data_IF_385413469565
#
_entry.id   IF_385413469565
#
_cell.length_a   1.000
_cell.length_b   1.000
_cell.length_c   1.000
_cell.angle_alpha   90.00
_cell.angle_beta   90.00
_cell.angle_gamma   90.00
#
_symmetry.space_group_name_H-M   'P 1'
#
loop_
_entity.id
_entity.type
_entity.pdbx_description
1 polymer ?
#
# COMPACT_ATOMS: atom_id res chain seq x y z
N UNK A 1 -0.71 13.04 -6.05
CA UNK A 1 -1.37 14.62 -6.02
C UNK A 1 -0.50 15.47 -7.17
N UNK A 2 0.82 15.07 -7.10
CA UNK A 2 1.75 15.91 -7.79
C UNK A 2 1.22 16.24 -9.21
N UNK A 3 1.00 15.09 -10.14
CA UNK A 3 0.42 14.81 -11.93
C UNK A 3 -1.06 15.37 -11.70
N UNK A 4 -2.09 15.24 -10.73
CA UNK A 4 -3.49 16.01 -11.09
C UNK A 4 -3.57 16.13 -9.82
N UNK A 5 -4.28 17.28 -9.53
CA UNK A 5 -4.45 17.97 -8.08
C UNK A 5 -5.61 17.44 -7.72
N UNK A 6 -6.99 16.89 -8.93
CA UNK A 6 -8.13 16.56 -8.49
C UNK A 6 -7.94 15.06 -8.22
N UNK A 7 -7.05 14.61 -8.07
CA UNK A 7 -7.06 12.86 -7.53
C UNK A 7 -7.22 13.08 -5.97
N UNK A 8 -8.07 12.46 -5.55
CA UNK A 8 -8.13 12.07 -4.11
C UNK A 8 -7.66 10.63 -3.89
N UNK A 9 -6.94 10.39 -3.06
CA UNK A 9 -6.37 9.18 -2.70
C UNK A 9 -6.42 8.37 -1.57
N UNK A 10 -7.27 7.73 -1.24
CA UNK A 10 -7.54 6.83 -0.33
C UNK A 10 -6.59 5.26 0.10
N UNK A 11 -6.17 5.04 0.75
CA UNK A 11 -5.28 4.13 1.04
C UNK A 11 -6.11 2.68 2.17
N UNK A 12 -5.97 1.96 1.56
CA UNK A 12 -6.02 0.80 2.86
C UNK A 12 -5.03 -0.23 2.98
N UNK A 13 -5.32 -0.38 4.52
CA UNK A 13 -3.86 -0.94 5.07
C UNK A 13 -4.59 -1.62 6.75
N UNK A 14 -3.39 -2.83 6.69
CA UNK A 14 -3.83 -3.12 8.75
C UNK A 14 -3.46 -2.02 9.52
N UNK A 15 -4.18 -2.06 10.49
CA UNK A 15 -3.65 -1.37 11.82
C UNK A 15 -2.82 -1.05 11.84
N UNK A 16 -1.63 -1.96 12.25
CA UNK A 16 0.08 -1.31 12.62
C UNK A 16 0.44 -0.83 11.82
N UNK A 17 0.07 -0.25 10.27
CA UNK A 17 1.15 0.17 9.29
C UNK A 17 0.08 1.90 9.50
N UNK A 18 -0.92 1.58 9.97
CA UNK A 18 -1.42 3.23 10.06
C UNK A 18 -0.90 4.82 10.43
N UNK A 19 0.23 4.64 11.27
CA UNK A 19 0.77 5.66 11.61
C UNK A 19 1.83 5.90 10.90
N UNK A 20 2.11 4.74 10.02
CA UNK A 20 2.85 5.35 8.71
C UNK A 20 2.56 6.28 7.51
N UNK A 21 1.25 5.87 7.58
CA UNK A 21 0.74 7.45 6.07
C UNK A 21 -0.35 7.78 6.77
N UNK A 22 -0.23 8.30 8.29
CA UNK A 22 -0.99 9.68 9.17
C UNK A 22 -0.17 10.77 8.81
N UNK A 23 -1.15 11.70 8.54
CA UNK A 23 -0.51 13.01 8.35
C UNK A 23 0.05 13.17 7.38
N UNK A 24 0.01 12.29 6.27
CA UNK A 24 0.55 12.46 4.73
C UNK A 24 -0.78 13.63 4.24
N UNK A 25 -0.19 14.62 3.57
CA UNK A 25 -1.31 15.63 3.18
C UNK A 25 -1.70 14.80 1.73
N UNK A 26 -1.15 14.10 1.06
CA UNK A 26 -1.90 13.31 -0.32
C UNK A 26 -2.83 12.09 -0.03
N UNK A 27 -2.97 11.76 1.10
CA UNK A 27 -3.82 10.40 1.29
C UNK A 27 -4.62 11.92 1.96
N UNK A 28 -6.17 11.43 1.60
CA UNK A 28 -7.51 11.71 1.59
C UNK A 28 -8.10 11.36 3.06
N UNK A 29 -7.79 9.65 3.15
CA UNK A 29 -8.48 8.58 4.07
C UNK A 29 -7.45 7.46 3.97
N UNK A 30 -7.18 7.09 5.48
CA UNK A 30 -6.63 5.79 5.40
C UNK A 30 -7.78 4.99 5.73
N UNK A 31 -7.91 3.98 5.84
CA UNK A 31 -8.83 2.39 5.98
C UNK A 31 -8.39 1.91 6.24
N UNK A 32 -9.08 0.49 7.67
CA UNK A 32 -7.87 -0.01 8.28
C UNK A 32 -9.17 -1.29 8.39
N UNK A 33 -8.12 -2.50 7.23
CA UNK A 33 -8.56 -3.86 7.05
C UNK A 33 -7.56 -4.77 7.93
N UNK A 34 -7.90 -5.26 8.76
CA UNK A 34 -6.95 -6.34 9.86
C UNK A 34 -7.39 -7.93 9.41
N UNK A 35 -7.09 -8.40 8.00
CA UNK A 35 -7.63 -9.76 7.85
C UNK A 35 -6.52 -10.53 9.07
N UNK A 36 -4.98 -10.28 9.61
CA UNK A 36 -4.54 -11.09 10.06
C UNK A 36 -4.51 -10.95 11.41
N UNK A 37 -5.76 -9.81 11.96
CA UNK A 37 -6.33 -10.23 13.06
C UNK A 37 -7.62 -11.21 13.41
N UNK A 38 -7.89 -11.40 12.33
CA UNK A 38 -8.99 -12.01 12.21
C UNK A 38 -8.44 -14.03 11.70
N UNK A 39 -7.57 -14.12 11.50
CA UNK A 39 -6.74 -15.21 11.09
C UNK A 39 -6.32 -15.25 12.54
N UNK A 40 -5.60 -14.85 13.01
CA UNK A 40 -5.18 -15.22 14.31
C UNK A 40 -5.53 -15.71 15.59
N UNK A 41 -7.28 -15.03 15.17
CA UNK A 41 -8.21 -15.01 16.29
C UNK A 41 -9.26 -16.85 15.86
N UNK A 42 -8.74 -16.78 14.77
CA UNK A 42 -9.39 -18.06 13.86
C UNK A 42 -10.84 -17.69 14.21
N UNK A 43 -11.51 -16.65 14.08
CA UNK A 43 -12.90 -16.15 13.81
C UNK A 43 -13.21 -16.08 12.90
N UNK A 44 -14.55 -16.42 12.17
CA UNK A 44 -14.90 -16.46 10.65
C UNK A 44 -15.74 -15.18 11.03
N UNK A 45 -16.72 -14.85 12.16
CA UNK A 45 -16.82 -13.08 12.26
C UNK A 45 -16.00 -12.12 12.06
N UNK A 46 -15.16 -12.02 12.58
CA UNK A 46 -13.93 -11.06 12.38
C UNK A 46 -13.96 -11.15 11.13
N UNK A 47 -13.47 -11.83 10.18
CA UNK A 47 -13.26 -12.34 8.82
C UNK A 47 -14.34 -11.72 7.93
N UNK A 48 -15.51 -12.29 7.96
CA UNK A 48 -16.77 -11.71 7.58
C UNK A 48 -16.82 -10.19 7.44
N UNK A 49 -16.70 -9.39 9.15
CA UNK A 49 -16.83 -8.08 9.03
C UNK A 49 -15.98 -7.40 8.42
N UNK A 50 -14.60 -7.23 8.53
CA UNK A 50 -13.25 -7.01 7.54
C UNK A 50 -14.06 -7.09 6.29
N UNK A 51 -14.29 -7.74 5.58
CA UNK A 51 -14.60 -8.46 4.37
C UNK A 51 -16.16 -7.19 4.20
N UNK A 52 -16.74 -6.80 4.29
CA UNK A 52 -18.06 -6.33 4.82
C UNK A 52 -17.52 -4.59 4.78
N UNK A 53 -16.59 -3.99 5.90
CA UNK A 53 -16.32 -3.01 5.24
C UNK A 53 -15.14 -2.44 4.33
N UNK A 54 -14.76 -3.81 3.46
CA UNK A 54 -14.29 -3.47 2.25
C UNK A 54 -15.79 -3.26 0.90
N UNK A 55 -16.69 -3.65 1.46
CA UNK A 55 -17.77 -3.37 0.60
C UNK A 55 -18.51 -2.60 0.74
N UNK A 56 -18.32 -1.80 2.26
CA UNK A 56 -18.51 -0.16 2.37
C UNK A 56 -17.90 0.78 2.28
N UNK A 57 -16.42 0.68 1.49
CA UNK A 57 -15.75 1.98 0.79
C UNK A 57 -16.16 2.13 -0.65
N UNK A 58 -16.37 3.31 -1.00
CA UNK A 58 -16.43 3.73 -2.33
C UNK A 58 -17.61 4.62 -2.56
N UNK A 59 -17.88 4.88 -3.50
CA UNK A 59 -17.31 4.05 -4.94
C UNK A 59 -16.20 4.74 -5.31
N UNK A 60 -15.27 3.85 -5.94
CA UNK A 60 -14.17 4.53 -6.52
C UNK A 60 -13.97 4.06 -8.17
N UNK A 61 -13.05 5.35 -9.14
CA UNK A 61 -13.08 5.10 -10.19
C UNK A 61 -11.67 3.53 -10.52
N UNK A 62 -10.78 3.96 -9.63
CA UNK A 62 -9.82 3.06 -9.59
C UNK A 62 -9.24 2.17 -8.30
N UNK A 63 -9.43 0.90 -8.12
CA UNK A 63 -8.44 0.58 -7.05
C UNK A 63 -7.53 -0.53 -7.29
N UNK A 64 -6.37 0.10 -6.96
CA UNK A 64 -5.09 -0.70 -7.62
C UNK A 64 -4.10 -1.37 -6.64
N UNK A 65 -4.05 -2.54 -6.63
CA UNK A 65 -3.92 -2.91 -5.54
C UNK A 65 -1.98 -3.81 -5.80
N UNK A 66 -1.09 -3.03 -4.68
CA UNK A 66 0.27 -3.05 -4.99
C UNK A 66 1.12 -4.16 -4.42
N UNK A 67 0.15 -5.07 -3.77
CA UNK A 67 0.66 -5.92 -3.06
C UNK A 67 0.92 -7.80 -3.41
N UNK A 68 -0.28 -7.58 -4.85
CA UNK A 68 -0.32 -8.53 -5.51
C UNK A 68 -0.87 -10.36 -4.55
N UNK A 69 -1.14 -10.16 -3.40
CA UNK A 69 -1.71 -11.32 -2.66
C UNK A 69 -2.81 -11.65 -2.76
N UNK A 70 -3.16 -12.81 -2.35
CA UNK A 70 -4.79 -13.22 -2.17
C UNK A 70 -5.61 -12.57 -1.62
N UNK A 71 -5.00 -12.35 -0.33
CA UNK A 71 -5.83 -11.60 0.41
C UNK A 71 -6.12 -10.12 0.17
N UNK A 72 -5.08 -9.28 -0.21
CA UNK A 72 -5.50 -7.84 -0.93
C UNK A 72 -5.94 -7.91 -2.21
N UNK A 73 -5.54 -8.94 -3.02
CA UNK A 73 -6.58 -8.64 -4.25
C UNK A 73 -8.30 -8.88 -4.32
N UNK A 74 -8.60 -9.98 -3.24
CA UNK A 74 -10.11 -10.23 -2.63
C UNK A 74 -10.34 -9.08 -1.60
N UNK A 75 -9.69 -7.85 -1.13
CA UNK A 75 -10.38 -6.75 -0.84
C UNK A 75 -10.47 -6.04 -1.74
N UNK A 76 -8.96 -5.55 -2.45
CA UNK A 76 -9.34 -4.92 -3.73
C UNK A 76 -10.84 -5.14 -4.30
N UNK A 77 -11.29 -6.47 -5.15
CA UNK A 77 -12.26 -7.09 -5.59
C UNK A 77 -13.33 -6.38 -4.80
N UNK A 78 -14.05 -6.34 -3.30
CA UNK A 78 -14.82 -5.97 -2.66
C UNK A 78 -14.72 -4.80 -2.79
N UNK A 79 -14.46 -3.91 -2.84
CA UNK A 79 -14.50 -2.68 -2.40
C UNK A 79 -15.23 -2.32 -3.92
N UNK A 80 -15.94 -1.69 -3.88
CA UNK A 80 -16.59 -0.83 -5.01
C UNK A 80 -16.10 0.07 -5.78
N UNK A 81 -15.88 -0.24 -7.05
CA UNK A 81 -14.54 0.46 -8.32
C UNK A 81 -15.62 -0.11 -9.75
N UNK A 82 -14.71 1.00 -10.50
CA UNK A 82 -14.98 1.31 -11.91
C UNK A 82 -13.79 0.07 -12.72
N UNK A 83 -13.15 0.10 -11.83
CA UNK A 83 -11.28 -0.62 -12.24
C UNK A 83 -10.94 -1.38 -11.08
N UNK A 84 -10.71 -2.49 -11.12
CA UNK A 84 -9.74 -2.84 -10.39
C UNK A 84 -8.29 -3.29 -10.82
N UNK A 85 -7.38 -2.95 -10.54
CA UNK A 85 -6.24 -2.98 -11.44
C UNK A 85 -5.19 -3.74 -10.39
N UNK A 86 -3.99 -4.55 -10.89
CA UNK A 86 -3.06 -5.51 -10.59
C UNK A 86 -2.39 -6.26 -10.88
N UNK A 87 -1.51 -6.68 -11.18
CA UNK A 87 -0.32 -7.15 -11.70
C UNK A 87 -1.09 -8.59 -12.16
N UNK A 88 -0.41 -9.19 -13.06
CA UNK A 88 -1.18 -10.14 -13.95
C UNK A 88 -0.67 -11.92 -12.98
N UNK A 89 -0.49 -12.66 -13.55
CA UNK A 89 -0.62 -14.04 -12.63
C UNK A 89 1.12 -14.19 -12.99
N UNK A 90 1.53 -13.91 -13.82
CA UNK A 90 3.48 -14.30 -13.98
C UNK A 90 4.12 -13.36 -13.25
N UNK A 91 3.44 -11.73 -12.75
CA UNK A 91 3.96 -10.85 -12.32
C UNK A 91 4.04 -10.88 -10.88
N UNK A 92 3.59 -11.83 -10.34
CA UNK A 92 3.15 -11.90 -8.55
C UNK A 92 3.40 -13.41 -7.95
N UNK A 93 4.20 -13.35 -6.86
CA UNK A 93 4.16 -14.66 -6.37
C UNK A 93 2.58 -15.74 -6.37
N UNK A 94 1.79 -15.15 -5.67
CA UNK A 94 0.69 -15.75 -5.39
C UNK A 94 -0.11 -15.24 -7.21
N UNK A 95 -0.13 -16.23 -8.08
CA UNK A 95 -0.57 -16.08 -9.53
C UNK A 95 -2.14 -16.27 -9.19
N UNK A 96 -2.87 -16.94 -8.17
CA UNK A 96 -4.04 -16.95 -8.19
C UNK A 96 -5.02 -15.64 -7.87
N UNK A 97 -4.32 -14.51 -7.59
CA UNK A 97 -4.61 -13.50 -6.94
C UNK A 97 -4.79 -12.01 -8.10
N UNK A 98 -4.46 -12.62 -9.61
CA UNK A 98 -4.56 -11.91 -10.52
C UNK A 98 -5.89 -12.19 -11.14
N UNK A 99 -6.87 -13.44 -11.05
CA UNK A 99 -8.17 -13.95 -11.59
C UNK A 99 -9.26 -12.15 -10.31
N UNK A 100 -8.93 -11.77 -9.33
CA UNK A 100 -9.52 -11.06 -8.86
C UNK A 100 -9.94 -9.55 -9.49
N UNK A 101 -8.50 -9.07 -10.45
CA UNK A 101 -8.12 -8.24 -11.29
C UNK A 101 -9.12 -7.83 -12.29
N UNK A 102 -9.67 -6.78 -12.70
CA UNK A 102 -10.59 -6.25 -13.80
C UNK A 102 -9.59 -6.15 -14.79
N UNK A 103 -8.51 -5.76 -14.59
CA UNK A 103 -7.76 -5.30 -15.15
C UNK A 103 -5.92 -5.75 -14.72
N UNK A 104 -4.82 -6.00 -15.47
CA UNK A 104 -3.82 -6.72 -15.39
C UNK A 104 -2.58 -6.52 -15.95
N UNK A 105 -1.88 -6.08 -15.34
CA UNK A 105 -0.58 -5.51 -15.83
C UNK A 105 0.77 -6.28 -16.16
N UNK A 106 1.48 -6.47 -16.63
CA UNK A 106 2.25 -7.45 -16.67
C UNK A 106 3.78 -6.77 -16.46
N UNK A 107 4.49 -7.14 -15.69
CA UNK A 107 5.76 -6.69 -15.55
C UNK A 107 6.78 -7.76 -14.82
N UNK A 108 7.90 -7.89 -14.86
CA UNK A 108 8.75 -8.57 -14.48
C UNK A 108 9.39 -8.92 -13.18
N UNK A 109 8.46 -9.89 -12.77
CA UNK A 109 8.79 -10.12 -11.09
C UNK A 109 10.06 -10.38 -10.12
N UNK A 110 11.11 -10.31 -11.43
CA UNK A 110 12.81 -10.49 -10.70
C UNK A 110 13.16 -8.84 -10.26
N UNK A 111 12.13 -7.39 -10.84
CA UNK A 111 12.62 -6.33 -10.40
C UNK A 111 12.63 -5.59 -9.39
N UNK A 112 13.21 -4.81 -8.79
CA UNK A 112 12.93 -4.23 -7.57
C UNK A 112 11.27 -3.96 -7.35
N UNK A 113 10.80 -4.01 -6.24
CA UNK A 113 9.38 -3.56 -5.70
C UNK A 113 9.27 -2.05 -5.94
N UNK A 114 9.93 -1.31 -5.88
CA UNK A 114 9.67 0.15 -6.35
C UNK A 114 9.71 0.05 -7.71
N UNK A 115 10.19 -0.48 -8.16
CA UNK A 115 10.58 0.22 -10.06
C UNK A 115 8.94 -0.73 -10.25
N UNK A 116 8.66 -2.08 -9.83
CA UNK A 116 7.35 -2.59 -10.17
C UNK A 116 5.75 -1.62 -9.61
N UNK A 117 5.56 -1.96 -8.43
CA UNK A 117 4.94 -0.70 -7.81
C UNK A 117 4.83 0.51 -8.49
N UNK A 118 5.91 1.31 -8.67
CA UNK A 118 5.54 2.66 -10.04
C UNK A 118 5.46 2.12 -11.19
N UNK A 119 5.31 1.29 -11.95
CA UNK A 119 5.70 0.99 -13.20
C UNK A 119 3.76 0.95 -13.45
N UNK A 120 3.58 -0.19 -12.12
CA UNK A 120 1.88 -0.31 -12.05
C UNK A 120 0.82 1.44 -11.80
N UNK A 121 1.43 1.64 -11.13
CA UNK A 121 0.77 2.91 -10.95
C UNK A 121 0.57 3.78 -12.14
N UNK A 122 1.86 3.91 -12.72
CA UNK A 122 1.93 4.62 -14.29
C UNK A 122 0.81 4.15 -15.40
N UNK A 123 0.94 2.65 -15.07
CA UNK A 123 -0.14 1.71 -16.04
C UNK A 123 -1.51 2.27 -15.56
N UNK A 124 -1.85 2.38 -14.57
CA UNK A 124 -3.27 2.47 -13.69
C UNK A 124 -3.82 3.82 -14.02
N UNK A 125 -2.91 5.06 -14.40
CA UNK A 125 -3.64 6.01 -14.01
C UNK A 125 -2.81 7.01 -15.50
N UNK A 126 -2.22 6.27 -16.27
CA UNK A 126 -1.57 6.62 -17.73
C UNK A 126 -0.98 8.08 -17.29
N UNK A 127 0.03 7.65 -16.64
CA UNK A 127 1.16 8.35 -16.83
C UNK A 127 2.19 7.94 -17.03
N UNK A 128 3.77 9.15 -16.99
CA UNK A 128 4.88 8.47 -16.88
C UNK A 128 5.61 8.86 -15.51
N UNK A 129 6.69 8.86 -14.67
CA UNK A 129 7.24 9.16 -13.37
C UNK A 129 8.91 9.00 -14.11
N UNK A 130 8.91 10.64 -14.22
CA UNK A 130 10.41 10.04 -14.76
C UNK A 130 11.90 10.18 -13.88
N UNK A 131 12.84 9.51 -13.82
CA UNK A 131 13.86 9.61 -13.02
C UNK A 131 13.99 10.44 -11.98
N UNK A 132 14.16 12.03 -12.42
CA UNK A 132 14.50 12.97 -11.95
C UNK A 132 13.39 13.53 -10.61
N UNK A 133 12.15 13.05 -11.01
CA UNK A 133 10.68 13.41 -10.34
C UNK A 133 10.79 12.47 -9.17
N UNK A 134 11.40 10.99 -8.90
CA UNK A 134 11.94 10.34 -7.89
C UNK A 134 12.42 11.02 -7.24
N UNK A 135 13.94 11.35 -7.70
CA UNK A 135 14.94 11.91 -7.02
C UNK A 135 14.82 12.87 -6.10
N UNK A 136 13.71 14.41 -6.91
CA UNK A 136 13.69 15.33 -6.16
C UNK A 136 11.88 15.05 -5.31
N UNK A 137 11.45 13.66 -5.28
CA UNK A 137 10.61 13.41 -4.29
C UNK A 137 10.69 13.68 -2.64
N UNK A 138 9.86 14.78 -2.38
CA UNK A 138 9.52 15.05 -0.77
C UNK A 138 9.35 13.99 0.05
N UNK A 139 9.96 14.33 1.01
CA UNK A 139 9.77 13.20 2.35
C UNK A 139 8.16 12.89 2.42
N UNK A 140 7.95 11.51 2.79
CA UNK A 140 6.52 10.85 2.74
C UNK A 140 6.08 10.24 3.95
N UNK A 141 6.95 9.91 4.94
CA UNK A 141 6.31 10.08 6.21
C UNK A 141 6.30 11.02 7.01
N UNK A 142 5.55 11.38 7.40
CA UNK A 142 4.83 12.58 8.13
C UNK A 142 4.98 11.95 9.48
N UNK A 143 5.78 12.08 10.62
CA UNK A 143 5.99 11.33 11.98
C UNK A 143 4.81 12.19 12.98
N UNK A 144 3.81 11.61 13.26
CA UNK A 144 2.64 11.93 14.36
C UNK A 144 3.63 13.01 15.71
N UNK A 145 3.03 13.76 16.43
CA UNK A 145 3.76 14.78 17.46
C UNK A 145 4.61 13.79 18.58
N UNK A 146 4.50 12.68 18.72
CA UNK A 146 5.40 11.72 19.58
C UNK A 146 7.03 12.09 18.66
N UNK A 147 7.31 12.96 18.69
CA UNK A 147 8.78 13.09 18.10
C UNK A 147 9.64 12.66 19.91
N UNK A 148 9.99 11.53 19.43
CA UNK A 148 10.97 10.63 20.85
C UNK A 148 12.82 12.43 20.41
N UNK A 149 12.52 12.49 22.04
CA UNK A 149 13.34 14.04 21.85
C UNK A 149 14.77 13.12 22.11
N UNK A 150 15.42 12.67 21.26
CA UNK A 150 16.42 11.81 21.06
C UNK A 150 17.77 12.94 21.14
N UNK A 151 18.67 13.09 22.03
CA UNK A 151 19.57 14.44 21.96
C UNK A 151 20.99 13.47 21.49
N UNK A 152 21.20 14.30 20.19
CA UNK A 152 21.97 13.28 19.55
C UNK A 152 23.32 14.25 20.22
N UNK A 153 24.78 13.57 20.27
CA UNK A 153 25.67 14.15 20.76
C UNK A 153 26.48 14.78 19.52
N UNK A 154 26.89 16.29 19.90
CA UNK A 154 27.70 17.23 19.15
C UNK A 154 28.88 17.22 19.09
N UNK A 155 29.50 15.97 19.69
CA UNK A 155 31.11 15.83 19.95
C UNK A 155 31.48 14.64 19.85
N UNK A 156 30.22 13.27 19.42
CA UNK A 156 30.32 11.94 19.49
C UNK A 156 30.05 11.44 18.29
N UNK A 157 30.22 10.38 17.68
CA UNK A 157 30.25 9.58 16.50
C UNK A 157 28.86 9.53 17.51
N UNK A 158 27.21 9.72 16.52
CA UNK A 158 25.86 8.81 16.48
C UNK A 158 25.75 7.97 15.66
N UNK A 159 25.28 6.41 16.56
CA UNK A 159 24.95 5.29 15.77
C UNK A 159 23.76 4.61 15.97
N UNK A 160 22.94 4.77 15.00
CA UNK A 160 21.56 4.20 14.72
C UNK A 160 21.27 2.59 14.32
N UNK A 161 20.95 1.79 15.13
CA UNK A 161 20.97 0.53 15.35
C UNK A 161 19.50 0.23 14.83
N UNK A 162 18.90 -0.62 13.85
CA UNK A 162 17.75 -0.82 13.42
C UNK A 162 17.62 -1.90 13.05
N UNK A 163 17.86 -3.16 14.39
CA UNK A 163 17.46 -4.49 14.67
C UNK A 163 16.21 -5.07 14.32
N UNK A 164 15.86 -5.32 13.34
CA UNK A 164 14.27 -6.05 12.99
C UNK A 164 14.48 -6.49 11.50
N UNK A 165 14.33 -7.57 11.36
CA UNK A 165 13.65 -7.99 10.15
C UNK A 165 12.54 -8.98 10.49
N UNK A 166 11.63 -9.23 9.32
CA UNK A 166 10.25 -9.58 9.61
C UNK A 166 10.40 -11.07 9.48
N UNK A 167 11.50 -11.91 9.08
CA UNK A 167 12.14 -13.29 9.16
C UNK A 167 13.01 -13.65 10.23
N UNK A 168 12.89 -14.60 10.78
CA UNK A 168 14.06 -15.23 11.84
C UNK A 168 14.78 -15.87 10.41
N UNK A 169 15.66 -15.52 10.02
CA UNK A 169 16.63 -16.58 9.28
C UNK A 169 17.35 -17.86 10.30
#
# INVERSE_FOLDING_TARGET
KKFNKEISIDWVVEDSYKELLEGNPDIKQVHLINLRKAKKKKSLLLLLSELNKARKLGPYDIVIDLQGLIKSALISKLIPAKKTIGFDKESIREGFASFFYSDKFNFSYDKNIIERNKALVEYALGLTISKQEIQQKAAFLFPSKNQLDIKLSTFKKNILLIPGASHIS
#
